data_IF_969810354733
#
_entry.id   IF_969810354733
#
_cell.length_a   1.000
_cell.length_b   1.000
_cell.length_c   1.000
_cell.angle_alpha   90.00
_cell.angle_beta   90.00
_cell.angle_gamma   90.00
#
_symmetry.space_group_name_H-M   'P 1'
#
loop_
_entity.id
_entity.type
_entity.pdbx_description
1 polymer ?
#
# COMPACT_ATOMS: atom_id res chain seq x y z
N UNK A 1 8.87 22.96 -25.06
CA UNK A 1 8.48 22.32 -23.57
C UNK A 1 9.74 21.26 -23.37
N UNK A 2 9.32 21.92 -21.90
CA UNK A 2 10.82 21.10 -20.85
C UNK A 2 10.19 19.63 -20.38
N UNK A 3 11.25 18.84 -20.56
CA UNK A 3 11.43 17.82 -20.16
C UNK A 3 11.36 17.77 -18.73
N UNK A 4 10.40 16.83 -18.10
CA UNK A 4 10.34 16.19 -16.59
C UNK A 4 11.98 16.22 -16.00
N UNK A 5 11.58 16.61 -15.19
CA UNK A 5 13.11 16.44 -14.19
C UNK A 5 13.20 15.27 -13.60
N UNK A 6 13.74 14.07 -13.82
CA UNK A 6 13.66 12.65 -13.45
C UNK A 6 14.64 13.02 -11.94
N UNK A 7 13.67 13.12 -10.81
CA UNK A 7 14.81 12.97 -9.52
C UNK A 7 15.04 11.78 -9.36
N UNK A 8 16.14 11.92 -9.15
CA UNK A 8 17.06 10.16 -9.11
C UNK A 8 16.90 10.27 -7.79
N UNK A 9 16.03 9.67 -6.97
CA UNK A 9 16.14 8.91 -5.68
C UNK A 9 17.08 8.13 -5.62
N UNK A 10 18.39 8.72 -5.18
CA UNK A 10 19.43 7.80 -4.33
C UNK A 10 19.19 6.51 -4.06
N UNK A 11 19.58 5.47 -4.91
CA UNK A 11 19.53 4.04 -4.45
C UNK A 11 20.54 3.95 -2.39
N UNK A 12 19.10 3.27 -1.53
CA UNK A 12 19.47 3.17 -0.61
C UNK A 12 20.69 2.67 -0.12
N UNK A 13 21.37 2.60 1.08
CA UNK A 13 22.38 2.36 1.05
C UNK A 13 22.49 0.45 1.66
N UNK A 14 23.41 -0.32 1.09
CA UNK A 14 22.69 -2.20 1.58
C UNK A 14 22.71 -1.99 2.95
N UNK A 15 21.45 -2.51 3.49
CA UNK A 15 21.56 -2.75 4.80
C UNK A 15 21.84 -4.04 5.11
N UNK A 16 22.43 -5.29 5.99
CA UNK A 16 22.41 -6.26 6.85
C UNK A 16 20.98 -7.36 5.89
N UNK A 17 21.24 -8.15 5.44
CA UNK A 17 20.11 -8.96 4.90
C UNK A 17 19.16 -8.97 6.46
N UNK A 18 18.28 -8.84 6.35
CA UNK A 18 17.03 -9.24 7.73
C UNK A 18 17.00 -8.20 8.78
N UNK A 19 17.64 -6.89 8.42
CA UNK A 19 17.39 -5.88 9.69
C UNK A 19 15.59 -5.56 9.36
N UNK A 20 14.97 -5.56 10.51
CA UNK A 20 13.55 -5.03 10.13
C UNK A 20 13.44 -3.67 10.00
N UNK A 21 13.09 -3.22 8.91
CA UNK A 21 12.41 -1.97 8.57
C UNK A 21 11.63 -1.53 9.49
N UNK A 22 10.18 -2.07 9.74
CA UNK A 22 9.14 -1.89 10.75
C UNK A 22 8.53 -3.09 10.77
N UNK A 23 7.76 -2.83 12.15
CA UNK A 23 7.13 -3.85 12.33
C UNK A 23 5.69 -2.58 13.21
N UNK A 24 4.57 -3.39 13.26
CA UNK A 24 3.48 -2.51 13.67
C UNK A 24 2.68 -4.03 14.50
N UNK A 25 2.47 -3.74 15.72
CA UNK A 25 1.54 -4.31 16.34
C UNK A 25 0.10 -3.77 16.70
N UNK A 26 0.49 -2.53 15.97
CA UNK A 26 -0.84 -1.96 16.35
C UNK A 26 -1.34 -1.50 18.23
N UNK A 27 0.08 -1.42 18.35
CA UNK A 27 -0.24 -0.73 20.10
C UNK A 27 0.01 0.88 20.19
N UNK A 28 0.36 1.44 19.22
CA UNK A 28 0.99 2.70 19.08
C UNK A 28 0.09 3.73 17.56
N UNK A 29 -0.98 4.27 17.83
CA UNK A 29 -1.81 4.65 16.59
C UNK A 29 -0.70 5.90 16.39
N UNK A 30 0.38 6.29 16.54
CA UNK A 30 1.30 7.45 15.82
C UNK A 30 2.46 6.95 15.36
N UNK A 31 2.43 5.50 15.65
CA UNK A 31 3.62 4.93 14.87
C UNK A 31 3.20 4.31 13.78
N UNK A 32 2.04 4.02 13.40
CA UNK A 32 1.16 3.30 12.66
C UNK A 32 1.26 3.76 11.29
N UNK A 33 0.38 3.16 10.34
CA UNK A 33 0.52 3.72 8.89
C UNK A 33 -0.53 5.07 8.92
N UNK A 34 -0.62 5.72 7.83
CA UNK A 34 -1.35 6.87 7.61
C UNK A 34 -2.48 6.64 6.25
N UNK A 35 -3.81 7.29 6.20
CA UNK A 35 -4.57 7.48 5.45
C UNK A 35 -4.10 8.50 4.00
N UNK A 36 -3.73 7.55 2.90
CA UNK A 36 -2.92 8.17 1.96
C UNK A 36 -3.53 9.07 1.19
N UNK A 37 -5.31 9.28 1.53
CA UNK A 37 -5.29 9.89 0.57
C UNK A 37 -6.69 10.97 1.43
N UNK A 38 -6.23 10.88 2.73
CA UNK A 38 -6.68 12.41 3.81
C UNK A 38 -8.08 11.56 4.39
N UNK A 39 -7.97 12.30 5.73
CA UNK A 39 -9.14 12.48 6.84
C UNK A 39 -10.54 12.49 5.64
N UNK A 40 -10.56 12.94 4.63
CA UNK A 40 -12.22 13.59 4.36
C UNK A 40 -12.84 12.13 3.62
N UNK A 41 -11.53 11.53 3.11
CA UNK A 41 -12.05 10.77 2.11
C UNK A 41 -12.15 8.69 2.92
N UNK A 42 -11.24 8.81 3.63
CA UNK A 42 -11.02 7.96 4.51
C UNK A 42 -10.19 7.76 5.72
N UNK A 43 -10.12 6.86 6.64
CA UNK A 43 -9.54 6.97 7.95
C UNK A 43 -9.29 5.57 8.42
N UNK A 44 -8.16 5.53 8.43
CA UNK A 44 -6.84 4.57 9.56
C UNK A 44 -7.21 4.96 10.78
N UNK A 45 -8.03 3.85 11.21
CA UNK A 45 -7.71 3.51 13.30
C UNK A 45 -7.29 2.44 13.48
N UNK A 46 -6.42 3.21 14.63
CA UNK A 46 -5.77 1.49 15.28
C UNK A 46 -6.16 1.63 16.53
N UNK A 47 -7.22 0.53 17.04
CA UNK A 47 -7.60 -0.22 18.10
C UNK A 47 -7.66 -1.60 18.22
N UNK A 48 -7.18 -1.91 19.55
CA UNK A 48 -7.46 -3.41 20.34
C UNK A 48 -6.47 -4.16 19.42
N UNK A 49 -5.89 -3.73 19.45
CA UNK A 49 -4.19 -4.59 18.26
C UNK A 49 -4.62 -4.98 16.97
N UNK A 50 -5.53 -4.07 16.26
CA UNK A 50 -5.90 -3.96 14.62
C UNK A 50 -5.81 -2.65 14.03
N UNK A 51 -5.24 -2.46 12.68
CA UNK A 51 -5.15 -1.77 11.90
C UNK A 51 -6.52 -1.71 11.32
N UNK A 52 -7.05 -0.64 11.15
CA UNK A 52 -8.72 -0.30 10.02
C UNK A 52 -8.94 0.70 9.06
N UNK A 53 -8.61 0.47 7.75
CA UNK A 53 -8.75 1.19 6.77
C UNK A 53 -10.29 1.16 6.62
N UNK A 54 -11.06 2.34 6.47
CA UNK A 54 -12.39 2.61 6.02
C UNK A 54 -12.80 3.76 5.67
N UNK A 55 -13.41 3.85 4.13
CA UNK A 55 -13.78 4.98 3.68
C UNK A 55 -15.13 4.96 2.92
N UNK A 56 -15.69 6.07 2.99
CA UNK A 56 -16.87 6.90 2.12
C UNK A 56 -16.63 5.91 0.36
N UNK A 57 -15.26 6.50 -0.15
CA UNK A 57 -15.56 6.10 -1.03
C UNK A 57 -15.94 4.09 -1.64
N UNK A 58 -16.56 3.85 -2.87
CA UNK A 58 -17.22 2.54 -3.01
C UNK A 58 -16.15 2.08 -4.26
N UNK A 59 -15.52 3.11 -4.55
CA UNK A 59 -15.14 2.28 -6.51
C UNK A 59 -13.64 2.63 -6.23
N UNK A 60 -12.51 3.05 -5.28
CA UNK A 60 -11.57 3.06 -5.53
C UNK A 60 -10.46 2.07 -4.85
N UNK A 61 -9.74 1.91 -5.11
CA UNK A 61 -8.22 1.26 -4.58
C UNK A 61 -7.52 2.59 -3.42
N UNK A 62 -7.74 2.17 -2.08
CA UNK A 62 -7.50 2.57 -1.14
C UNK A 62 -6.56 1.84 -0.28
N UNK A 63 -5.46 3.46 0.49
CA UNK A 63 -4.33 2.77 0.37
C UNK A 63 -4.05 3.30 2.30
N UNK A 64 -3.54 2.51 3.20
CA UNK A 64 -3.21 3.33 4.16
C UNK A 64 -1.70 2.73 3.88
N UNK A 65 -0.76 4.01 4.29
CA UNK A 65 0.84 4.04 3.94
C UNK A 65 1.73 4.54 5.03
N UNK A 66 2.50 3.01 5.47
CA UNK A 66 2.97 3.73 6.45
C UNK A 66 4.83 4.21 6.11
N UNK A 67 5.28 5.53 7.25
CA UNK A 67 5.95 6.19 6.51
C UNK A 67 7.34 5.84 7.02
N UNK A 68 7.71 4.51 6.50
CA UNK A 68 8.79 3.88 6.68
C UNK A 68 9.39 4.00 5.14
N UNK A 69 11.49 3.85 4.94
CA UNK A 69 12.21 4.28 4.06
C UNK A 69 11.90 3.26 2.91
N UNK A 70 11.78 3.64 1.84
CA UNK A 70 12.02 2.99 0.75
C UNK A 70 13.33 2.06 0.81
N UNK A 71 12.79 1.12 0.04
CA UNK A 71 13.48 -0.71 0.12
C UNK A 71 13.46 -0.89 -1.27
N UNK A 72 14.37 -1.87 -1.91
CA UNK A 72 14.58 -2.32 -2.98
C UNK A 72 14.04 -3.91 -2.96
N UNK A 73 14.80 -4.53 -1.97
CA UNK A 73 13.98 -5.91 -1.93
C UNK A 73 13.79 -5.94 0.01
N UNK A 74 12.74 -6.93 -0.10
CA UNK A 74 12.04 -6.79 1.14
C UNK A 74 11.17 -8.00 1.43
N UNK A 75 11.36 -8.56 2.63
CA UNK A 75 10.59 -9.30 2.78
C UNK A 75 9.39 -8.72 3.81
N UNK A 76 7.73 -9.33 3.61
CA UNK A 76 6.91 -8.66 4.12
C UNK A 76 5.91 -9.88 4.68
N UNK A 77 5.52 -9.89 5.83
CA UNK A 77 4.41 -10.40 6.27
C UNK A 77 3.60 -9.31 7.00
N UNK A 78 2.07 -9.92 6.66
CA UNK A 78 0.87 -9.22 7.08
C UNK A 78 -0.10 -10.28 7.68
N UNK A 79 -1.11 -9.62 8.50
CA UNK A 79 -2.07 -10.72 8.71
C UNK A 79 -3.20 -9.93 8.65
N UNK A 80 -4.23 -10.57 7.71
CA UNK A 80 -5.08 -9.89 6.83
C UNK A 80 -6.20 -10.34 7.34
N UNK A 81 -7.51 -9.54 8.26
CA UNK A 81 -9.19 -10.37 8.45
C UNK A 81 -9.85 -9.96 7.52
N UNK A 82 -10.81 -10.43 6.92
CA UNK A 82 -11.72 -9.86 6.00
C UNK A 82 -13.25 -9.82 7.47
N UNK A 83 -13.88 -8.99 6.87
CA UNK A 83 -15.36 -8.91 7.68
C UNK A 83 -16.87 -9.86 7.10
N UNK A 84 -16.18 -10.31 5.99
CA UNK A 84 -17.14 -11.24 5.25
C UNK A 84 -16.27 -11.66 3.68
N UNK A 85 -16.91 -12.98 3.23
CA UNK A 85 -16.48 -13.43 2.05
C UNK A 85 -17.06 -12.68 0.91
N UNK A 86 -17.82 -11.85 0.90
CA UNK A 86 -18.36 -10.78 0.35
C UNK A 86 -17.86 -9.77 -0.28
N UNK A 87 -16.60 -9.26 0.84
CA UNK A 87 -15.68 -7.98 0.54
C UNK A 87 -14.77 -8.47 -0.97
N UNK A 88 -14.68 -7.18 -1.39
CA UNK A 88 -13.68 -7.21 -3.05
C UNK A 88 -12.10 -7.78 -2.90
N UNK A 89 -11.68 -7.68 -1.61
CA UNK A 89 -10.37 -8.00 -1.28
C UNK A 89 -9.19 -6.79 -0.39
N UNK A 90 -8.03 -7.22 -0.20
CA UNK A 90 -7.52 -6.61 0.00
C UNK A 90 -6.21 -7.32 0.24
N UNK A 91 -5.04 -5.79 0.45
CA UNK A 91 -3.66 -6.57 0.12
C UNK A 91 -2.56 -5.74 0.18
N UNK A 92 -1.61 -6.11 0.16
CA UNK A 92 -0.21 -5.47 0.62
C UNK A 92 0.09 -4.31 -0.96
N UNK A 93 0.31 -3.60 -1.01
CA UNK A 93 1.52 -2.26 -2.18
C UNK A 93 2.43 -2.44 -1.67
N UNK A 94 3.42 -2.62 -2.52
CA UNK A 94 4.75 -2.46 -1.90
C UNK A 94 5.69 -2.03 -3.62
N UNK A 95 6.99 -1.34 -3.33
CA UNK A 95 7.82 -1.00 -3.74
C UNK A 95 6.65 0.64 -5.12
N UNK A 96 5.79 1.23 -3.81
CA UNK A 96 5.24 1.67 -4.69
C UNK A 96 5.43 3.70 -4.76
N UNK A 97 4.74 4.49 -5.34
CA UNK A 97 5.41 5.71 -5.24
C UNK A 97 4.59 6.33 -4.10
N UNK A 98 5.04 7.42 -3.76
CA UNK A 98 4.31 8.30 -2.26
C UNK A 98 3.00 8.74 -2.40
N UNK A 99 2.09 8.07 -2.08
CA UNK A 99 0.70 8.02 -2.09
C UNK A 99 0.14 9.02 -0.53
N UNK A 100 1.11 9.12 0.01
CA UNK A 100 0.80 10.62 0.67
C UNK A 100 0.93 12.00 0.34
N UNK A 101 1.82 12.05 -0.71
CA UNK A 101 1.46 13.32 -1.30
C UNK A 101 1.46 13.43 -2.65
N UNK A 102 0.39 14.10 -2.62
CA UNK A 102 -0.63 14.44 -3.92
C UNK A 102 -0.19 14.79 -4.84
N UNK A 103 1.02 14.33 -5.41
CA UNK A 103 1.63 14.97 -6.90
C UNK A 103 0.63 13.89 -8.04
N UNK A 104 -0.22 15.03 -8.33
CA UNK A 104 -0.97 13.96 -9.56
C UNK A 104 -0.71 13.73 -10.55
N UNK A 105 -1.45 11.76 -10.96
CA UNK A 105 -1.01 10.84 -11.86
C UNK A 105 -0.05 10.16 -12.07
N UNK A 106 1.11 10.15 -11.27
CA UNK A 106 1.99 8.82 -11.36
C UNK A 106 2.36 7.65 -10.40
N UNK A 107 1.08 7.28 -10.44
CA UNK A 107 1.29 6.25 -9.25
C UNK A 107 1.74 5.06 -10.10
N UNK A 108 2.72 4.38 -9.26
CA UNK A 108 3.21 2.95 -9.69
C UNK A 108 3.13 2.05 -8.18
N UNK A 109 2.94 0.97 -8.47
CA UNK A 109 3.11 -0.01 -7.33
C UNK A 109 2.63 -1.85 -7.84
N UNK A 110 3.40 -2.33 -6.97
CA UNK A 110 3.45 -3.98 -6.79
C UNK A 110 1.99 -4.17 -6.28
N UNK A 111 1.28 -5.36 -6.08
CA UNK A 111 0.25 -5.64 -5.67
C UNK A 111 0.44 -7.07 -5.10
N UNK A 112 0.24 -7.56 -4.07
CA UNK A 112 -0.37 -8.99 -3.88
C UNK A 112 -1.55 -8.97 -2.89
N UNK A 113 -2.73 -9.15 -3.03
CA UNK A 113 -4.12 -9.18 -3.00
C UNK A 113 -4.60 -10.67 -2.40
N UNK A 114 -5.82 -10.56 -1.77
CA UNK A 114 -6.74 -11.24 -1.45
C UNK A 114 -8.04 -11.51 -1.41
N UNK A 115 -8.14 -11.78 -2.69
CA UNK A 115 -10.27 -11.63 -2.94
C UNK A 115 -10.87 -12.99 -2.00
N UNK A 116 -11.58 -12.50 -1.20
CA UNK A 116 -12.68 -13.44 -0.17
C UNK A 116 -13.69 -14.16 -1.13
N UNK A 117 -14.52 -13.22 -2.25
CA UNK A 117 -15.48 -13.22 -3.23
C UNK A 117 -14.91 -14.43 -4.18
N UNK A 118 -13.69 -14.36 -4.80
CA UNK A 118 -13.37 -15.48 -5.76
C UNK A 118 -12.26 -16.54 -5.19
N UNK A 119 -12.08 -16.66 -4.30
CA UNK A 119 -11.22 -17.36 -3.30
C UNK A 119 -9.87 -17.36 -4.43
N UNK A 120 -9.13 -15.99 -4.10
CA UNK A 120 -7.99 -16.23 -5.22
C UNK A 120 -7.05 -15.06 -4.44
N UNK A 121 -5.93 -15.68 -4.44
CA UNK A 121 -4.83 -14.51 -4.63
C UNK A 121 -4.55 -13.83 -6.00
N UNK A 122 -4.27 -12.25 -5.67
CA UNK A 122 -4.14 -11.79 -7.09
C UNK A 122 -2.33 -10.89 -6.78
N UNK A 123 -1.60 -11.18 -7.97
CA UNK A 123 -0.28 -10.13 -8.41
C UNK A 123 -0.69 -9.52 -9.39
N UNK A 124 -0.55 -7.97 -8.99
CA UNK A 124 -0.57 -7.15 -9.85
C UNK A 124 0.29 -6.40 -9.98
N UNK A 125 0.21 -5.15 -11.11
CA UNK A 125 1.13 -4.12 -10.87
C UNK A 125 0.17 -2.74 -11.14
N UNK A 126 0.17 -1.45 -10.56
CA UNK A 126 -0.08 -0.25 -11.45
C UNK A 126 0.82 0.50 -11.80
N UNK A 127 0.62 1.23 -13.26
CA UNK A 127 1.77 1.52 -13.82
C UNK A 127 1.27 2.92 -14.41
N UNK A 128 2.38 3.68 -14.74
CA UNK A 128 1.91 5.27 -15.26
C UNK A 128 0.77 5.30 -16.66
N UNK A 129 -0.11 5.87 -16.64
CA UNK A 129 -1.35 5.83 -17.88
C UNK A 129 -2.00 4.39 -17.83
N UNK A 130 -2.24 3.25 -16.83
CA UNK A 130 -3.27 2.98 -16.41
C UNK A 130 -4.03 3.34 -15.41
N UNK A 131 -5.39 2.98 -15.64
CA UNK A 131 -6.42 3.20 -14.39
C UNK A 131 -6.39 2.41 -13.89
N UNK A 132 -5.98 1.07 -13.94
CA UNK A 132 -7.25 0.03 -13.75
C UNK A 132 -5.44 -1.89 -13.40
N UNK A 133 -5.53 -2.39 -12.38
CA UNK A 133 -4.33 -2.65 -12.06
C UNK A 133 -4.03 -4.29 -13.13
N UNK A 134 -3.15 -3.75 -13.39
CA UNK A 134 -2.66 -5.03 -14.53
C UNK A 134 -2.39 -6.88 -13.83
N UNK A 135 -3.40 -7.43 -14.30
CA UNK A 135 -2.89 -9.30 -13.60
C UNK A 135 -2.04 -9.66 -13.71
N UNK A 136 -0.83 -9.88 -13.29
CA UNK A 136 0.32 -10.55 -13.33
C UNK A 136 0.34 -12.18 -13.49
N UNK A 137 -1.37 -12.89 -13.14
CA UNK A 137 -0.99 -13.70 -12.75
C UNK A 137 -0.15 -14.97 -11.53
N UNK A 138 -1.15 -15.71 -11.13
CA UNK A 138 -0.71 -16.63 -9.86
C UNK A 138 -0.48 -17.71 -10.32
#
# INVERSE_FOLDING_TARGET
MTAPVALAQADPEPRPDGDLLLADDFDDAAASALASYGDEWMTWEVAGGVGTLSSSSADNELAAQYPAPAATDVLIEVDLRFASDQVEGAGVTFRGSDLLQREDTDWHYYHVGVRPATKAIELGRLTEGLTEVEDLGA
#
